data_IF_070777337911
#
_entry.id   IF_070777337911
#
_cell.length_a   1.000
_cell.length_b   1.000
_cell.length_c   1.000
_cell.angle_alpha   90.00
_cell.angle_beta   90.00
_cell.angle_gamma   90.00
#
_symmetry.space_group_name_H-M   'P 1'
#
loop_
_entity.id
_entity.type
_entity.pdbx_description
1 polymer ?
#
# COMPACT_ATOMS: atom_id res chain seq x y z
N UNK A 1 4.17 14.25 11.23
CA UNK A 1 3.75 12.91 11.11
C UNK A 1 4.84 12.17 10.54
N UNK A 2 5.31 11.00 10.51
CA UNK A 2 5.91 10.90 9.32
C UNK A 2 5.13 9.78 8.58
N UNK A 3 5.33 10.21 7.55
CA UNK A 3 4.75 8.87 6.38
C UNK A 3 5.57 8.15 5.76
N UNK A 4 4.77 6.98 5.54
CA UNK A 4 6.15 5.86 4.45
C UNK A 4 4.95 5.66 3.66
N UNK A 5 6.17 5.13 2.74
CA UNK A 5 5.60 4.94 1.54
C UNK A 5 5.56 3.00 1.12
N UNK A 6 4.21 2.50 1.08
CA UNK A 6 4.27 1.25 0.60
C UNK A 6 4.23 0.73 -0.41
N UNK A 7 5.19 0.29 -0.85
CA UNK A 7 5.45 -0.02 -2.52
C UNK A 7 4.55 -1.53 -3.03
N UNK A 8 3.68 -1.62 -3.97
CA UNK A 8 3.43 -3.49 -4.33
C UNK A 8 3.76 -2.91 -6.07
N UNK A 9 4.77 -3.75 -6.62
CA UNK A 9 5.07 -3.57 -7.90
C UNK A 9 3.91 -5.03 -8.45
N UNK A 10 4.11 -4.59 -10.10
CA UNK A 10 3.23 -5.38 -10.90
C UNK A 10 1.74 -5.04 -10.03
N UNK A 11 1.17 -3.97 -10.21
CA UNK A 11 -0.25 -3.79 -10.17
C UNK A 11 -1.37 -4.58 -11.04
N UNK A 12 -2.00 -5.06 -10.40
CA UNK A 12 -3.49 -5.80 -11.42
C UNK A 12 -4.71 -5.29 -11.33
N UNK A 13 -5.08 -5.15 -12.05
CA UNK A 13 -6.49 -4.17 -12.02
C UNK A 13 -7.31 -4.91 -11.10
N UNK A 14 -7.01 -6.18 -10.84
CA UNK A 14 -7.89 -7.21 -9.65
C UNK A 14 -7.29 -6.81 -8.30
N UNK A 15 -6.52 -6.24 -8.00
CA UNK A 15 -5.84 -5.48 -6.87
C UNK A 15 -6.25 -4.34 -6.33
N UNK A 16 -6.67 -3.98 -7.19
CA UNK A 16 -7.04 -2.28 -7.46
C UNK A 16 -8.38 -2.25 -6.64
N UNK A 17 -8.81 -3.43 -7.29
CA UNK A 17 -10.69 -3.67 -7.10
C UNK A 17 -10.97 -3.76 -5.59
N UNK A 18 -9.79 -4.56 -5.05
CA UNK A 18 -9.81 -4.77 -3.54
C UNK A 18 -8.93 -4.01 -2.35
N UNK A 19 -8.74 -2.74 -2.99
CA UNK A 19 -8.54 -1.43 -2.00
C UNK A 19 -9.52 -1.01 -1.48
N UNK A 20 -9.28 -0.69 -0.09
CA UNK A 20 -10.74 -0.48 0.81
C UNK A 20 -10.59 1.14 0.51
N UNK A 21 -12.08 1.51 0.80
CA UNK A 21 -12.30 2.82 -0.13
C UNK A 21 -11.80 3.65 1.56
N UNK A 22 -11.07 4.58 1.06
CA UNK A 22 -10.71 5.93 1.95
C UNK A 22 -9.19 5.48 2.51
N UNK A 23 -8.34 4.49 1.67
CA UNK A 23 -6.69 4.91 1.49
C UNK A 23 -6.40 5.59 0.31
N UNK A 24 -5.66 6.38 1.07
CA UNK A 24 -4.76 7.18 -0.01
C UNK A 24 -3.95 6.46 -1.04
N UNK A 25 -3.73 5.98 -2.19
CA UNK A 25 -3.31 5.00 -3.03
C UNK A 25 -3.09 5.77 -4.17
N UNK A 26 -1.86 5.61 -5.22
CA UNK A 26 -1.41 6.12 -6.30
C UNK A 26 -0.71 5.13 -6.92
N UNK A 27 -1.13 5.05 -8.97
CA UNK A 27 -0.17 4.43 -9.44
C UNK A 27 1.01 4.82 -9.97
N UNK A 28 2.18 4.55 -10.04
CA UNK A 28 3.32 5.23 -10.29
C UNK A 28 4.25 3.54 -11.05
N UNK A 29 3.81 4.18 -12.19
CA UNK A 29 4.50 2.77 -13.26
C UNK A 29 3.80 2.00 -13.04
N UNK A 30 4.26 0.78 -13.10
CA UNK A 30 3.60 -0.68 -12.74
C UNK A 30 3.51 -0.98 -11.70
N UNK A 31 3.35 0.00 -10.69
CA UNK A 31 3.74 -0.06 -8.72
C UNK A 31 2.70 1.01 -8.49
N UNK A 32 1.99 0.00 -7.37
CA UNK A 32 0.94 0.63 -6.40
C UNK A 32 1.73 1.07 -5.62
N UNK A 33 1.14 2.54 -5.06
CA UNK A 33 2.03 3.43 -3.88
C UNK A 33 0.88 3.45 -2.85
N UNK A 34 0.97 3.42 -1.77
CA UNK A 34 0.25 3.95 -0.55
C UNK A 34 1.07 4.65 0.39
N UNK A 35 0.51 5.84 0.82
CA UNK A 35 0.91 6.63 1.59
C UNK A 35 0.12 6.39 2.92
N UNK A 36 0.99 5.70 4.07
CA UNK A 36 0.33 5.79 5.16
C UNK A 36 0.78 6.20 6.72
N UNK A 37 0.53 6.78 7.23
CA UNK A 37 1.24 7.08 8.55
C UNK A 37 2.19 5.62 9.06
N UNK A 38 2.96 6.24 9.69
CA UNK A 38 4.42 4.88 10.32
C UNK A 38 3.50 3.98 11.38
N UNK A 39 2.80 4.62 11.96
CA UNK A 39 1.60 4.10 12.57
C UNK A 39 0.18 3.97 11.94
N UNK A 40 0.11 2.99 11.08
CA UNK A 40 -1.52 3.06 10.13
C UNK A 40 -2.82 2.54 10.78
N UNK A 41 -3.86 3.57 10.72
CA UNK A 41 -4.93 3.12 11.28
C UNK A 41 -5.15 2.04 10.76
N UNK A 42 -6.25 1.17 11.36
CA UNK A 42 -6.68 -0.51 10.99
C UNK A 42 -6.44 -0.81 9.99
N UNK A 43 -7.53 -0.09 9.21
CA UNK A 43 -7.77 -0.40 7.70
C UNK A 43 -6.55 -0.31 6.90
N UNK A 44 -5.47 0.45 6.99
CA UNK A 44 -4.15 0.32 5.75
C UNK A 44 -3.46 -0.61 6.22
N UNK A 45 -3.35 -0.97 7.75
CA UNK A 45 -2.88 -2.44 8.38
C UNK A 45 -3.36 -3.75 7.99
N UNK A 46 -4.73 -3.44 8.04
CA UNK A 46 -5.44 -5.30 7.42
C UNK A 46 -4.85 -5.16 6.15
N UNK A 47 -5.11 -4.26 5.08
CA UNK A 47 -5.00 -4.29 3.80
C UNK A 47 -3.78 -4.92 3.17
N UNK A 48 -2.39 -4.21 3.97
CA UNK A 48 -0.88 -4.44 3.54
C UNK A 48 -1.05 -5.99 4.42
N UNK A 49 -1.72 -6.27 5.67
CA UNK A 49 -1.62 -7.88 6.53
C UNK A 49 -1.98 -8.79 5.33
N UNK A 50 -3.57 -8.22 4.61
CA UNK A 50 -3.99 -9.10 3.46
C UNK A 50 -3.31 -9.78 2.18
N UNK A 51 -2.35 -9.01 1.73
CA UNK A 51 -1.35 -8.77 0.36
C UNK A 51 -0.03 -9.33 0.95
N UNK A 52 0.05 -9.71 2.30
CA UNK A 52 1.15 -10.73 2.67
C UNK A 52 0.82 -11.75 2.80
N UNK A 53 -0.56 -12.19 3.19
CA UNK A 53 -1.63 -13.55 3.23
C UNK A 53 -1.52 -13.96 1.91
N UNK A 54 -1.65 -13.51 0.85
CA UNK A 54 -1.87 -13.61 -0.87
C UNK A 54 -0.53 -14.00 -1.49
N UNK A 55 0.69 -13.74 -0.45
CA UNK A 55 2.28 -13.95 -1.03
C UNK A 55 2.49 -12.70 -1.73
N UNK A 56 1.45 -11.46 -1.87
CA UNK A 56 1.76 -10.13 -2.85
C UNK A 56 3.19 -9.55 -2.63
N UNK A 57 4.48 -9.25 -2.98
CA UNK A 57 5.54 -8.84 -3.12
C UNK A 57 4.89 -7.43 -2.56
N UNK A 58 5.49 -6.94 -1.67
CA UNK A 58 5.95 -5.52 -1.11
C UNK A 58 6.79 -5.24 -0.22
N UNK A 59 7.35 -3.81 -0.32
CA UNK A 59 8.46 -3.08 -0.18
C UNK A 59 7.65 -1.86 1.02
N UNK A 60 8.31 -1.60 2.14
CA UNK A 60 8.60 -0.04 2.87
C UNK A 60 9.40 0.36 2.26
N UNK A 61 8.90 1.79 1.85
CA UNK A 61 10.28 2.73 1.92
C UNK A 61 10.09 3.88 2.55
N UNK A 62 11.04 4.35 3.20
CA UNK A 62 10.94 5.95 3.87
C UNK A 62 10.40 7.05 2.90
N UNK A 63 9.35 7.56 3.67
CA UNK A 63 9.06 8.94 2.65
C UNK A 63 9.31 9.89 3.27
N UNK A 64 10.77 10.41 1.80
CA UNK A 64 11.56 11.62 2.31
C UNK A 64 10.49 12.97 2.36
N UNK A 65 10.21 13.16 3.36
CA UNK A 65 9.70 14.54 3.12
C UNK A 65 10.21 15.78 2.46
#
# INVERSE_FOLDING_TARGET
>A
MSLVKHVIPNVDEDLVGTIPKGLDWNIEGENLVFMVPRYPADEAFAFIEWCAVQGIEHKWQHGHL
#
